data_IF_373146676102
#
_entry.id   IF_373146676102
#
_cell.length_a   1.000
_cell.length_b   1.000
_cell.length_c   1.000
_cell.angle_alpha   90.00
_cell.angle_beta   90.00
_cell.angle_gamma   90.00
#
_symmetry.space_group_name_H-M   'P 1'
#
loop_
_entity.id
_entity.type
_entity.pdbx_description
1 polymer ?
#
# COMPACT_ATOMS: atom_id res chain seq x y z
N UNK A 1 -9.36 2.44 -0.26
CA UNK A 1 -8.63 3.00 -1.81
C UNK A 1 -8.83 1.80 -2.93
N UNK A 2 -8.73 2.72 -3.82
CA UNK A 2 -8.46 1.63 -5.27
C UNK A 2 -7.02 2.02 -6.26
N UNK A 3 -6.18 1.08 -6.05
CA UNK A 3 -4.97 0.60 -6.79
C UNK A 3 -5.13 0.25 -8.08
N UNK A 4 -4.03 0.75 -8.79
CA UNK A 4 -4.48 0.22 -9.88
C UNK A 4 -3.66 -1.15 -9.88
N UNK A 5 -4.50 -2.18 -10.85
CA UNK A 5 -4.01 -3.66 -11.15
C UNK A 5 -4.64 -4.34 -10.13
N UNK A 6 -5.63 -3.43 -9.34
CA UNK A 6 -6.12 -4.51 -8.51
C UNK A 6 -5.31 -4.55 -7.07
N UNK A 7 -4.28 -4.19 -6.57
CA UNK A 7 -3.13 -5.03 -5.81
C UNK A 7 -2.72 -4.22 -4.23
N UNK A 8 -4.32 -3.37 -3.91
CA UNK A 8 -4.74 -3.25 -2.90
C UNK A 8 -5.62 -4.17 -2.24
N UNK A 9 -5.84 -5.28 -2.90
CA UNK A 9 -6.80 -6.48 -2.64
C UNK A 9 -5.93 -7.60 -2.03
N UNK A 10 -4.33 -7.56 -2.19
CA UNK A 10 -3.34 -8.46 -2.13
C UNK A 10 -2.81 -8.12 -0.55
N UNK A 11 -2.01 -9.47 -0.36
CA UNK A 11 -1.13 -9.49 1.16
C UNK A 11 -0.73 -7.86 1.12
N UNK A 12 -0.29 -7.34 2.04
CA UNK A 12 0.37 -6.24 2.42
C UNK A 12 1.88 -6.69 2.28
N UNK A 13 2.23 -7.83 2.73
CA UNK A 13 3.53 -8.61 2.34
C UNK A 13 4.00 -8.46 0.98
N UNK A 14 3.11 -9.40 0.42
CA UNK A 14 3.09 -9.29 -1.19
C UNK A 14 3.38 -8.33 -2.19
N UNK A 15 2.86 -7.26 -1.52
CA UNK A 15 2.66 -6.13 -2.59
C UNK A 15 4.45 -5.83 -2.13
N UNK A 16 4.38 -5.58 -1.01
CA UNK A 16 5.70 -5.20 -0.18
C UNK A 16 7.25 -5.98 -1.18
N UNK A 17 6.84 -7.09 -1.56
CA UNK A 17 8.15 -7.92 -2.44
C UNK A 17 8.06 -7.01 -3.31
N UNK A 18 6.77 -7.31 -3.78
CA UNK A 18 6.78 -6.87 -5.65
C UNK A 18 7.41 -5.55 -5.83
N UNK A 19 7.15 -4.54 -4.80
CA UNK A 19 7.13 -3.06 -5.19
C UNK A 19 7.70 -2.36 -3.64
N UNK A 20 8.94 -2.95 -3.50
CA UNK A 20 9.77 -2.31 -2.34
C UNK A 20 9.01 -0.83 -2.06
N UNK A 21 9.66 0.20 -3.43
CA UNK A 21 9.50 1.81 -2.40
C UNK A 21 7.60 1.79 -2.32
N UNK A 22 6.94 1.10 -2.51
CA UNK A 22 5.42 1.16 -1.29
C UNK A 22 5.71 0.90 -0.42
N UNK A 23 6.37 -0.23 -0.18
CA UNK A 23 6.90 -0.62 1.31
C UNK A 23 7.16 1.12 2.22
N UNK A 24 8.15 1.65 1.78
CA UNK A 24 8.58 2.56 1.86
C UNK A 24 7.92 4.15 2.61
N UNK A 25 6.32 4.14 1.55
CA UNK A 25 5.21 5.03 1.64
C UNK A 25 4.89 4.01 2.62
N UNK A 26 4.27 3.22 2.42
CA UNK A 26 3.44 2.83 3.95
C UNK A 26 4.17 3.14 5.31
N UNK A 27 5.44 2.88 5.32
CA UNK A 27 6.37 2.83 6.70
C UNK A 27 6.25 4.63 7.07
N UNK A 28 5.98 5.31 5.82
CA UNK A 28 5.90 6.60 6.22
C UNK A 28 4.88 7.51 6.77
N UNK A 29 3.76 6.72 6.82
CA UNK A 29 2.42 6.66 7.62
C UNK A 29 2.07 5.67 8.70
N UNK A 30 3.43 5.10 8.80
CA UNK A 30 3.13 4.38 10.37
C UNK A 30 2.43 2.76 9.70
N UNK A 31 2.60 2.81 8.78
CA UNK A 31 1.70 1.08 8.49
C UNK A 31 3.33 0.13 8.11
N UNK A 32 3.34 -0.55 9.22
CA UNK A 32 4.63 -1.13 9.30
C UNK A 32 4.29 -2.73 9.49
N UNK A 33 4.68 -3.82 8.28
CA UNK A 33 4.59 -5.21 8.90
C UNK A 33 4.90 -5.83 9.66
N UNK A 34 5.24 -5.10 10.90
CA UNK A 34 5.31 -5.83 12.31
C UNK A 34 4.15 -5.29 13.30
N UNK A 35 2.76 -5.06 12.50
CA UNK A 35 1.71 -4.93 13.07
C UNK A 35 0.53 -5.73 12.40
N UNK A 36 0.98 -6.37 11.66
CA UNK A 36 0.11 -7.06 10.52
C UNK A 36 0.53 -8.24 11.00
N UNK A 37 -0.30 -9.35 11.91
CA UNK A 37 0.54 -10.89 12.58
C UNK A 37 0.99 -11.76 11.57
N UNK A 38 2.20 -11.39 10.60
CA UNK A 38 2.39 -12.61 9.59
C UNK A 38 2.27 -11.40 8.14
N UNK A 39 1.77 -10.32 7.94
CA UNK A 39 1.63 -9.56 6.69
C UNK A 39 0.78 -9.93 5.81
N UNK A 40 -0.62 -10.96 6.24
CA UNK A 40 -1.79 -11.57 5.92
C UNK A 40 -2.95 -10.48 5.13
N UNK A 41 -2.88 -9.57 5.96
CA UNK A 41 -4.25 -8.51 5.54
C UNK A 41 -4.44 -7.68 4.36
N UNK A 42 -4.71 -7.70 3.72
CA UNK A 42 -5.03 -7.00 2.29
C UNK A 42 -4.58 -5.43 3.10
N UNK A 43 -3.68 -5.15 1.65
CA UNK A 43 -3.33 -3.47 1.66
C UNK A 43 -4.33 -2.26 1.59
N UNK A 44 -5.29 -2.49 1.86
CA UNK A 44 -6.77 -1.79 1.39
C UNK A 44 -6.88 -1.96 3.10
N UNK A 45 -6.87 -3.10 3.47
CA UNK A 45 -7.32 -3.10 5.53
C UNK A 45 -6.40 -2.43 5.75
N UNK A 46 -4.92 -2.90 5.75
CA UNK A 46 -4.50 -2.36 6.43
C UNK A 46 -3.87 -0.66 6.43
N UNK A 47 -4.41 0.05 5.65
CA UNK A 47 -4.39 1.11 5.43
C UNK A 47 -5.62 1.72 6.01
N UNK A 48 -6.99 0.80 5.57
CA UNK A 48 -8.18 1.71 6.67
C UNK A 48 -8.18 1.66 7.77
N UNK A 49 -7.52 0.61 8.60
CA UNK A 49 -6.90 0.17 10.20
C UNK A 49 -6.04 1.53 10.73
N UNK A 50 -5.53 2.03 9.98
CA UNK A 50 -4.18 2.77 10.43
C UNK A 50 -4.50 4.31 10.24
N UNK A 51 -5.35 4.86 8.76
CA UNK A 51 -5.08 6.00 8.29
C UNK A 51 -6.51 6.38 8.05
N UNK A 52 -6.83 7.94 8.70
CA UNK A 52 -8.27 8.41 8.08
C UNK A 52 -8.11 8.46 6.91
N UNK A 53 -9.10 9.18 6.21
CA UNK A 53 -9.59 9.00 4.71
C UNK A 53 -8.96 9.91 4.47
N UNK A 54 -8.20 10.98 4.82
CA UNK A 54 -7.19 12.84 4.30
C UNK A 54 -6.07 11.55 3.52
N UNK A 55 -5.41 10.90 4.98
CA UNK A 55 -4.37 10.07 4.33
C UNK A 55 -4.09 8.84 3.58
N UNK A 56 -5.44 8.61 3.86
CA UNK A 56 -5.77 7.44 2.92
C UNK A 56 -5.40 8.03 1.54
N UNK A 57 -6.04 8.73 0.90
CA UNK A 57 -6.61 9.35 -0.06
C UNK A 57 -4.97 9.50 -0.99
N UNK A 58 -4.50 10.53 0.20
CA UNK A 58 -3.25 10.89 -0.14
C UNK A 58 -1.97 9.74 -0.63
N UNK A 59 -2.30 8.70 0.28
CA UNK A 59 -1.22 7.52 0.28
C UNK A 59 -1.71 6.68 -1.43
N UNK A 60 -3.11 6.63 -1.53
CA UNK A 60 -3.40 6.09 -2.84
C UNK A 60 -3.29 6.90 -3.69
N UNK A 61 -3.19 7.97 -4.16
CA UNK A 61 -2.61 8.83 -5.14
C UNK A 61 -0.77 8.47 -5.05
N UNK A 62 0.23 8.49 -4.31
CA UNK A 62 0.66 8.48 -4.03
C UNK A 62 1.35 6.83 -4.94
N UNK A 63 0.69 5.87 -4.45
CA UNK A 63 0.93 4.69 -4.92
C UNK A 63 1.05 4.24 -6.53
N UNK A 64 -0.86 4.98 -6.83
CA UNK A 64 -1.27 5.02 -8.40
C UNK A 64 -0.35 5.90 -9.07
N UNK A 65 0.44 6.83 -8.32
CA UNK A 65 1.96 7.69 -9.45
C UNK A 65 2.94 6.73 -9.70
N UNK A 66 3.06 6.14 -8.70
CA UNK A 66 4.46 5.41 -8.69
C UNK A 66 4.21 3.88 -9.42
N UNK A 67 2.68 3.06 -9.86
CA UNK A 67 2.36 1.98 -10.55
C UNK A 67 2.45 2.73 -11.77
N UNK A 68 1.94 3.84 -11.85
CA UNK A 68 1.66 4.35 -13.52
C UNK A 68 3.15 4.98 -14.13
N UNK A 69 4.09 5.31 -13.54
CA UNK A 69 5.19 5.35 -13.44
C UNK A 69 6.43 4.22 -14.17
N UNK A 70 5.65 3.09 -13.39
CA UNK A 70 6.54 1.33 -14.11
C UNK A 70 5.35 0.77 -15.06
N UNK A 71 4.53 1.74 -15.25
CA UNK A 71 4.05 0.76 -16.37
C UNK A 71 4.41 1.33 -17.77
N UNK A 72 5.10 2.41 -18.07
CA UNK A 72 5.94 2.94 -19.04
C UNK A 72 7.07 2.24 -19.66
N UNK A 73 6.97 0.47 -19.50
CA UNK A 73 8.31 -0.20 -20.06
C UNK A 73 7.68 -1.27 -20.25
#
# INVERSE_FOLDING_TARGET
MSLINGIEAQAIKDVIIAHPYIGTLLYRYGIACNTCGGGTDSLREAASNNLDDTARAELERQINDYLIARQVH
#
